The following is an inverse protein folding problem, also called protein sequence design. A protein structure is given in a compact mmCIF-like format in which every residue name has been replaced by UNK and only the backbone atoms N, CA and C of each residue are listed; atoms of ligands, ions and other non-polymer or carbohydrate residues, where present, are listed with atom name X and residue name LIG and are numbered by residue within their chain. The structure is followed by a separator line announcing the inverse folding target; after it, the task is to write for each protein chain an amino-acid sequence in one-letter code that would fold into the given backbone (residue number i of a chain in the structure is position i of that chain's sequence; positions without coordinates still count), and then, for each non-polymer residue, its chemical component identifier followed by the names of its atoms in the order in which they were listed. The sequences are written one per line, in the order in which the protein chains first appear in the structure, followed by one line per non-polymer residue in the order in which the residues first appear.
data_IF_542568691509
#
_entry.id   IF_542568691509
#
_cell.length_a   1.000
_cell.length_b   1.000
_cell.length_c   1.000
_cell.angle_alpha   90.00
_cell.angle_beta   90.00
_cell.angle_gamma   90.00
#
_symmetry.space_group_name_H-M   'P 1'
#
loop_
_entity.id
_entity.type
_entity.pdbx_description
1 polymer ?
#
# COMPACT_ATOMS: atom_id res chain seq x y z
N UNK A 1 -0.40 2.72 -6.13
CA UNK A 1 -1.57 1.29 -5.66
C UNK A 1 -2.07 2.73 -4.51
N UNK A 2 -1.71 2.69 -3.16
CA UNK A 2 -1.92 3.42 -2.03
C UNK A 2 -1.17 5.11 -1.85
N UNK A 3 -0.97 5.69 -2.84
CA UNK A 3 -1.24 6.99 -2.82
C UNK A 3 -2.23 7.56 -2.38
N UNK A 4 -3.15 7.47 -3.05
CA UNK A 4 -4.45 8.33 -2.63
C UNK A 4 -4.61 8.21 -1.10
N UNK A 5 -4.58 7.08 -0.69
CA UNK A 5 -4.77 6.76 0.78
C UNK A 5 -3.58 7.21 1.75
N UNK A 6 -2.60 7.37 1.22
CA UNK A 6 -1.59 8.33 1.89
C UNK A 6 -1.55 10.30 2.02
N UNK A 7 -2.30 10.28 0.51
CA UNK A 7 -2.50 11.76 0.36
C UNK A 7 -3.48 12.32 1.49
N UNK A 8 -4.75 11.26 1.86
CA UNK A 8 -6.20 11.61 2.53
C UNK A 8 -6.19 11.29 4.38
N UNK A 9 -4.98 10.32 4.28
CA UNK A 9 -4.73 9.55 5.43
C UNK A 9 -4.53 10.67 6.84
N UNK A 10 -4.19 11.94 6.56
CA UNK A 10 -4.07 12.81 7.51
C UNK A 10 -5.48 13.54 8.06
N UNK A 11 -6.38 13.66 6.59
CA UNK A 11 -7.89 14.28 7.34
C UNK A 11 -8.90 13.44 7.77
N UNK A 12 -8.82 11.98 7.33
CA UNK A 12 -9.70 11.21 7.32
C UNK A 12 -9.38 9.75 8.05
N UNK A 13 -8.31 9.46 8.13
CA UNK A 13 -7.50 8.40 8.73
C UNK A 13 -7.70 7.09 7.82
N UNK A 14 -6.70 6.15 7.85
CA UNK A 14 -6.66 5.01 7.31
C UNK A 14 -7.69 4.20 6.63
N UNK A 15 -8.47 4.07 7.77
CA UNK A 15 -9.45 3.23 8.06
C UNK A 15 -10.66 3.33 7.51
N UNK A 16 -11.10 4.50 7.74
CA UNK A 16 -12.06 5.25 6.77
C UNK A 16 -12.34 5.14 5.50
N UNK A 17 -11.16 5.44 4.42
CA UNK A 17 -10.96 5.31 3.08
C UNK A 17 -11.07 4.05 2.80
N UNK A 18 -10.18 2.80 3.43
CA UNK A 18 -9.74 1.75 3.42
C UNK A 18 -11.51 1.23 2.97
N UNK A 19 -12.51 1.60 3.71
CA UNK A 19 -13.85 0.92 3.54
C UNK A 19 -14.92 1.56 2.39
N UNK A 20 -14.10 3.08 1.95
CA UNK A 20 -14.89 3.51 0.63
C UNK A 20 -14.42 3.19 -0.23
N UNK A 21 -13.16 2.23 -0.57
CA UNK A 21 -12.37 1.42 -1.62
C UNK A 21 -12.13 -0.03 -1.34
N UNK A 22 -13.10 -0.29 -0.81
CA UNK A 22 -13.17 -1.73 -0.31
C UNK A 22 -12.12 -2.38 -0.20
N UNK A 23 -10.99 -1.93 0.18
CA UNK A 23 -9.59 -2.90 0.77
C UNK A 23 -9.51 -3.12 2.29
N UNK A 24 -8.89 -4.16 2.61
CA UNK A 24 -8.51 -4.25 3.86
C UNK A 24 -7.42 -3.35 4.34
N UNK A 25 -7.61 -2.62 5.66
CA UNK A 25 -6.27 -1.78 5.65
C UNK A 25 -4.67 -2.17 5.94
N UNK A 26 -4.94 -3.93 6.25
CA UNK A 26 -3.86 -4.84 5.96
C UNK A 26 -3.03 -4.53 4.69
N UNK A 27 -3.92 -4.33 3.71
CA UNK A 27 -3.49 -3.93 2.49
C UNK A 27 -2.51 -3.04 2.04
N UNK A 28 -3.04 -1.77 2.70
CA UNK A 28 -2.00 -0.73 3.29
C UNK A 28 -0.34 -0.59 3.61
N UNK A 29 -0.92 -1.32 5.11
CA UNK A 29 0.20 -1.59 5.40
C UNK A 29 1.52 -2.56 5.04
N UNK A 30 0.45 -3.13 3.78
CA UNK A 30 1.71 -4.07 3.27
C UNK A 30 2.07 -3.53 1.98
N UNK A 31 1.93 -2.22 1.49
CA UNK A 31 2.09 -1.79 0.11
C UNK A 31 2.83 -0.67 1.14
N UNK A 32 2.58 -0.19 2.38
CA UNK A 32 4.15 0.58 3.13
C UNK A 32 5.25 -0.15 3.41
N UNK A 33 5.14 -1.55 3.99
CA UNK A 33 6.39 -2.34 4.09
C UNK A 33 7.27 -2.56 3.05
N UNK A 34 6.32 -2.81 1.69
CA UNK A 34 7.25 -3.42 0.94
C UNK A 34 8.24 -2.22 -0.21
N UNK A 35 7.64 -0.69 0.56
CA UNK A 35 8.06 0.32 -0.10
C UNK A 35 9.12 0.28 0.61
N UNK A 36 9.29 0.13 2.01
CA UNK A 36 10.17 0.49 2.65
C UNK A 36 11.48 -0.69 3.22
N UNK A 37 11.00 -1.71 2.63
CA UNK A 37 11.97 -2.55 2.58
C UNK A 37 11.67 -3.72 0.61
N UNK A 38 11.68 -3.39 -0.14
CA UNK A 38 11.97 -4.46 -1.41
C UNK A 38 12.29 -6.18 -1.15
N UNK A 39 12.79 -6.12 -0.08
CA UNK A 39 13.19 -7.94 -0.28
C UNK A 39 11.57 -8.27 0.01
N UNK A 40 10.87 -7.77 0.93
CA UNK A 40 9.64 -8.20 1.20
C UNK A 40 8.59 -8.33 0.09
N UNK A 41 8.52 -7.98 -1.49
CA UNK A 41 7.88 -7.95 -2.33
C UNK A 41 8.75 -9.81 -2.76
N UNK A 42 7.40 -10.00 -3.95
CA UNK A 42 7.66 -11.58 -4.06
C UNK A 42 8.77 -11.17 -5.47
N UNK A 43 9.52 -12.36 -5.88
CA UNK A 43 9.96 -13.17 -6.70
C UNK A 43 9.95 -12.14 -7.91
N UNK A 44 8.61 -11.84 -8.22
CA UNK A 44 7.93 -11.91 -9.55
C UNK A 44 8.04 -10.24 -9.37
N UNK A 45 7.47 -9.89 -8.28
CA UNK A 45 7.32 -8.44 -8.33
C UNK A 45 8.53 -7.35 -7.95
N UNK A 46 9.71 -7.67 -7.26
CA UNK A 46 11.03 -7.72 -7.83
C UNK A 46 11.10 -7.20 -9.33
N UNK A 47 11.30 -8.79 -10.16
CA UNK A 47 11.41 -8.65 -11.30
C UNK A 47 11.29 -7.32 -12.37
N UNK A 48 9.50 -7.58 -11.71
CA UNK A 48 8.76 -6.50 -13.20
C UNK A 48 9.16 -4.97 -12.53
N UNK A 49 9.98 -5.06 -11.36
CA UNK A 49 10.62 -3.38 -11.03
C UNK A 49 11.38 -3.17 -12.30
N UNK A 50 12.22 -4.21 -11.95
CA UNK A 50 13.40 -4.24 -13.19
C UNK A 50 13.89 -4.18 -14.74
N UNK A 51 12.54 -4.90 -15.24
CA UNK A 51 12.40 -4.54 -16.63
C UNK A 51 11.79 -3.28 -17.14
#
# INVERSE_FOLDING_TARGET
MIRFIEDHRGDHGVEPICRVLPIAPATFYDHLAKRADPSRMSCRAQRDIEL
#
